data_IF_144792431789
#
_entry.id   IF_144792431789
#
_cell.length_a   1.000
_cell.length_b   1.000
_cell.length_c   1.000
_cell.angle_alpha   90.00
_cell.angle_beta   90.00
_cell.angle_gamma   90.00
#
_symmetry.space_group_name_H-M   'P 1'
#
loop_
_entity.id
_entity.type
_entity.pdbx_description
1 polymer ?
#
# COMPACT_ATOMS: atom_id res chain seq x y z
N UNK A 1 -16.82 -24.37 7.62
CA UNK A 1 -18.46 -23.67 7.22
C UNK A 1 -19.47 -24.08 8.13
N UNK A 2 -20.14 -23.73 9.68
CA UNK A 2 -21.09 -24.14 9.91
C UNK A 2 -22.39 -24.30 9.18
N UNK A 3 -23.18 -25.38 9.54
CA UNK A 3 -24.65 -25.47 8.95
C UNK A 3 -25.19 -24.88 8.84
N UNK A 4 -25.09 -24.01 10.06
CA UNK A 4 -26.76 -23.00 10.05
C UNK A 4 -25.59 -21.61 10.93
N UNK A 5 -26.26 -20.33 10.31
CA UNK A 5 -25.47 -19.25 11.32
C UNK A 5 -26.90 -18.29 11.22
N UNK A 6 -26.97 -17.63 12.78
CA UNK A 6 -27.55 -16.98 13.24
C UNK A 6 -27.83 -15.33 12.99
N UNK A 7 -28.51 -14.59 12.19
CA UNK A 7 -28.54 -13.16 11.60
C UNK A 7 -29.68 -12.28 12.47
N UNK A 8 -30.36 -13.02 13.59
CA UNK A 8 -31.04 -12.25 13.85
C UNK A 8 -30.79 -10.85 14.46
N UNK A 9 -29.29 -10.46 14.69
CA UNK A 9 -29.01 -8.93 14.88
C UNK A 9 -28.06 -8.33 13.69
N UNK A 10 -28.11 -9.25 13.00
CA UNK A 10 -27.58 -8.42 11.64
C UNK A 10 -27.93 -7.17 11.00
N UNK A 11 -27.26 -6.80 11.08
CA UNK A 11 -27.07 -4.90 10.57
C UNK A 11 -26.88 -4.83 8.87
N UNK A 12 -27.31 -5.24 7.62
CA UNK A 12 -27.25 -5.30 6.67
C UNK A 12 -26.58 -3.53 6.04
N UNK A 13 -24.88 -3.90 5.40
CA UNK A 13 -24.52 -2.10 5.75
C UNK A 13 -23.54 -1.43 6.42
N UNK A 14 -23.58 -2.68 7.21
CA UNK A 14 -23.14 -2.11 8.64
C UNK A 14 -21.52 -1.43 8.55
N UNK A 15 -20.91 -1.89 7.54
CA UNK A 15 -19.42 -1.47 7.32
C UNK A 15 -19.42 -0.58 5.71
N UNK A 16 -20.73 -0.82 5.08
CA UNK A 16 -20.58 -0.02 3.99
C UNK A 16 -20.41 1.51 4.06
N UNK A 17 -19.15 1.82 2.98
CA UNK A 17 -19.39 3.18 2.73
C UNK A 17 -19.12 3.76 1.34
N UNK A 18 -19.89 4.63 1.60
CA UNK A 18 -19.85 4.71 -0.62
C UNK A 18 -19.04 5.42 -1.40
N UNK A 19 -18.33 6.44 -0.10
CA UNK A 19 -17.31 7.20 -0.41
C UNK A 19 -16.14 6.99 0.19
N UNK A 20 -15.82 5.38 0.96
CA UNK A 20 -14.54 4.87 1.06
C UNK A 20 -13.67 5.31 0.08
N UNK A 21 -12.36 5.81 0.80
CA UNK A 21 -11.16 5.87 -0.21
C UNK A 21 -10.15 4.67 0.58
N UNK A 22 -10.18 3.77 -0.28
CA UNK A 22 -9.07 2.39 -0.10
C UNK A 22 -8.06 3.16 -0.22
N UNK A 23 -6.82 3.22 0.67
CA UNK A 23 -5.23 3.04 0.41
C UNK A 23 -4.68 1.46 0.03
N UNK A 24 -5.03 1.18 -1.38
CA UNK A 24 -4.68 -0.46 -1.33
C UNK A 24 -3.01 -0.62 -1.59
N UNK A 25 -2.52 -1.25 -0.69
CA UNK A 25 -1.42 -1.78 -0.66
C UNK A 25 -1.09 -1.57 -1.81
N UNK A 26 0.26 -1.30 -2.40
CA UNK A 26 1.27 -2.25 -4.08
C UNK A 26 2.33 -2.86 -3.21
N UNK A 27 2.12 -4.26 -3.79
CA UNK A 27 3.23 -5.21 -3.42
C UNK A 27 4.84 -4.56 -3.95
N UNK A 28 5.97 -5.05 -3.86
CA UNK A 28 6.80 -4.84 -4.25
C UNK A 28 7.41 -6.09 -4.78
N UNK A 29 7.91 -6.11 -6.09
CA UNK A 29 8.66 -7.63 -6.30
C UNK A 29 9.83 -8.02 -5.44
N UNK A 30 10.07 -9.04 -5.33
CA UNK A 30 11.39 -9.52 -3.92
C UNK A 30 12.78 -8.74 -5.03
N UNK A 31 12.98 -8.52 -5.84
CA UNK A 31 14.16 -7.86 -6.22
C UNK A 31 13.89 -6.20 -5.56
N UNK A 32 13.28 -5.36 -5.96
CA UNK A 32 12.62 -4.70 -5.75
C UNK A 32 12.66 -3.95 -3.92
N UNK A 33 12.39 -4.89 -3.41
CA UNK A 33 12.48 -4.77 -2.10
C UNK A 33 13.39 -5.35 -1.66
N UNK A 34 14.34 -6.13 -1.70
CA UNK A 34 15.91 -6.49 -1.46
C UNK A 34 16.81 -5.12 -1.59
N UNK A 35 16.12 -4.28 -2.64
CA UNK A 35 17.44 -3.34 -2.88
C UNK A 35 16.74 -2.09 -2.20
N UNK A 36 15.64 -1.59 -1.84
CA UNK A 36 14.69 -0.58 -1.32
C UNK A 36 15.60 -1.10 0.40
N UNK A 37 15.40 -2.39 0.85
CA UNK A 37 15.82 -2.36 2.18
C UNK A 37 17.23 -1.88 2.53
N UNK A 38 18.29 -2.37 1.21
CA UNK A 38 19.58 -2.27 1.26
C UNK A 38 19.88 -0.88 1.43
N UNK A 39 19.03 -0.07 0.83
CA UNK A 39 19.17 1.27 1.12
C UNK A 39 18.66 2.43 1.86
N UNK A 40 17.84 1.76 2.92
CA UNK A 40 17.11 2.21 4.04
C UNK A 40 18.08 1.57 5.35
N UNK A 41 18.89 0.57 5.27
CA UNK A 41 19.43 -0.09 6.08
C UNK A 41 20.88 1.32 6.09
N UNK A 42 21.48 1.46 5.10
CA UNK A 42 22.83 2.32 4.73
C UNK A 42 22.04 3.79 5.53
N UNK A 43 21.40 4.03 4.84
CA UNK A 43 20.63 5.57 5.45
C UNK A 43 20.44 5.14 6.56
N UNK A 44 20.18 4.55 7.17
CA UNK A 44 19.18 3.84 8.62
C UNK A 44 17.76 5.35 8.58
N UNK A 45 16.87 5.07 7.72
CA UNK A 45 15.74 5.64 7.41
C UNK A 45 14.73 4.80 7.38
N UNK A 46 13.49 4.98 7.23
CA UNK A 46 12.25 4.11 7.19
C UNK A 46 12.12 2.97 5.22
N UNK A 47 11.69 2.24 5.42
CA UNK A 47 11.62 1.91 3.81
C UNK A 47 10.40 2.38 3.22
N UNK A 48 9.49 2.56 3.62
CA UNK A 48 8.58 3.58 3.07
C UNK A 48 8.96 4.94 2.25
N UNK A 49 9.78 5.62 3.04
CA UNK A 49 10.85 7.27 3.04
C UNK A 49 11.23 7.01 2.00
N UNK A 50 12.59 6.17 1.77
CA UNK A 50 13.11 5.51 0.56
C UNK A 50 12.50 5.16 -0.46
N UNK A 51 11.27 4.41 -0.34
CA UNK A 51 10.31 4.01 -1.95
C UNK A 51 9.83 5.70 -2.84
N UNK A 52 9.12 6.34 -1.26
CA UNK A 52 8.28 7.70 -1.87
C UNK A 52 9.75 8.62 -2.35
N UNK A 53 10.85 8.73 -1.80
CA UNK A 53 11.84 9.69 -2.45
C UNK A 53 12.25 8.72 -4.10
N UNK A 54 12.76 7.20 -3.76
CA UNK A 54 12.72 6.88 -5.11
C UNK A 54 11.38 7.71 -6.10
N UNK A 55 10.42 7.14 -6.10
CA UNK A 55 9.08 7.63 -6.64
C UNK A 55 9.15 9.22 -6.97
N UNK A 56 9.01 9.88 -6.47
CA UNK A 56 9.64 11.71 -6.31
C UNK A 56 10.92 11.84 -7.05
N UNK A 57 11.62 11.17 -7.61
CA UNK A 57 12.35 11.39 -8.66
C UNK A 57 12.19 10.84 -9.67
N UNK A 58 11.35 9.95 -9.83
CA UNK A 58 11.16 9.64 -11.10
C UNK A 58 9.84 10.17 -11.24
N UNK A 59 8.91 10.34 -11.06
CA UNK A 59 8.11 11.21 -11.51
C UNK A 59 8.59 13.04 -11.67
N UNK A 60 9.76 13.36 -11.39
CA UNK A 60 10.26 14.53 -11.37
C UNK A 60 11.02 14.29 -12.99
N UNK A 61 11.65 12.92 -13.48
CA UNK A 61 12.19 12.80 -14.52
C UNK A 61 11.41 12.13 -15.66
N UNK A 62 9.97 11.60 -15.71
CA UNK A 62 8.83 11.28 -16.40
C UNK A 62 8.23 12.65 -16.47
N UNK A 63 8.50 13.55 -15.93
CA UNK A 63 7.61 15.05 -16.01
C UNK A 63 8.12 15.91 -16.90
N UNK A 64 9.93 16.03 -17.29
CA UNK A 64 10.67 16.32 -17.81
C UNK A 64 11.00 15.78 -19.08
N UNK A 65 10.62 14.53 -19.81
CA UNK A 65 10.24 13.72 -20.89
C UNK A 65 9.25 13.68 -21.38
N UNK A 66 8.21 14.12 -21.21
CA UNK A 66 6.68 14.88 -21.57
C UNK A 66 6.75 16.27 -22.24
#
# INVERSE_FOLDING_TARGET
MKKEYDFAKAECGKFYRPDAKLNIPVYLDDEVQDFVVGIAEQKRSDMNQVVNDLLRLDMGLARVMQ
#
